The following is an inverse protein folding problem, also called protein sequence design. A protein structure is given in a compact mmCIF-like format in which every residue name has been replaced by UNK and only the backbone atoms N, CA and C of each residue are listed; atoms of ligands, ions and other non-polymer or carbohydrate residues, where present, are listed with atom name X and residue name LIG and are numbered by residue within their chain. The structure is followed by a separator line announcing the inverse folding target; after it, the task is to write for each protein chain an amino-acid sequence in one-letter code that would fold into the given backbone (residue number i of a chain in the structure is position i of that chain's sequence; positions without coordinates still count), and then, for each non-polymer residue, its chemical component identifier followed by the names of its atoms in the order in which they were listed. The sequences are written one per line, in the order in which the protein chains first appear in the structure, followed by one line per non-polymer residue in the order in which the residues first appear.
data_IF_697132662938
#
_entry.id   IF_697132662938
#
_cell.length_a   1.000
_cell.length_b   1.000
_cell.length_c   1.000
_cell.angle_alpha   90.00
_cell.angle_beta   90.00
_cell.angle_gamma   90.00
#
_symmetry.space_group_name_H-M   'P 1'
#
loop_
_entity.id
_entity.type
_entity.pdbx_description
1 polymer ?
#
# COMPACT_ATOMS: atom_id res chain seq x y z
N UNK A 1 8.14 4.96 25.88
CA UNK A 1 7.24 4.94 26.66
C UNK A 1 6.20 4.66 27.45
N UNK A 2 5.65 4.84 28.72
CA UNK A 2 4.73 4.44 29.28
C UNK A 2 3.41 3.85 28.76
N UNK A 3 2.81 2.55 28.41
CA UNK A 3 1.60 3.02 27.94
C UNK A 3 0.29 2.99 28.97
N UNK A 4 -0.69 4.48 28.20
CA UNK A 4 -1.00 4.91 29.78
C UNK A 4 -2.75 4.12 30.02
N UNK A 5 -2.93 3.83 31.13
CA UNK A 5 -3.91 3.31 31.75
C UNK A 5 -4.88 4.18 32.66
N UNK A 6 -5.92 3.92 32.01
CA UNK A 6 -7.33 4.75 32.71
C UNK A 6 -8.32 4.07 33.39
N UNK A 7 -8.66 4.38 34.64
CA UNK A 7 -9.60 3.28 35.71
C UNK A 7 -10.97 3.93 35.40
N UNK A 8 -11.72 3.06 35.89
CA UNK A 8 -13.01 3.94 35.58
C UNK A 8 -13.94 2.38 36.49
N UNK A 9 -13.92 2.78 37.61
CA UNK A 9 -14.08 1.87 38.94
C UNK A 9 -15.25 2.72 39.58
N UNK A 10 -16.22 1.74 40.08
CA UNK A 10 -17.06 1.84 40.95
C UNK A 10 -17.39 2.48 41.96
N UNK A 11 -16.46 1.64 43.22
CA UNK A 11 -16.16 1.78 44.25
C UNK A 11 -14.94 1.89 44.58
N UNK A 12 -14.38 2.73 46.07
CA UNK A 12 -13.07 2.64 46.46
C UNK A 12 -12.34 1.21 46.74
N UNK A 13 -12.97 -0.22 47.19
CA UNK A 13 -12.61 -1.15 47.27
C UNK A 13 -11.78 -1.70 45.86
N UNK A 14 -12.24 -1.40 44.44
CA UNK A 14 -12.03 -1.50 43.39
C UNK A 14 -10.39 -0.43 43.32
N UNK A 15 -10.86 0.43 43.34
CA UNK A 15 -9.88 1.39 43.46
C UNK A 15 -8.12 1.03 43.99
N UNK A 16 -8.45 0.54 45.19
CA UNK A 16 -7.19 0.33 45.94
C UNK A 16 -7.09 -1.02 45.79
N UNK A 17 -7.55 -2.23 45.17
CA UNK A 17 -7.54 -3.35 44.72
C UNK A 17 -6.97 -3.32 43.78
N UNK A 18 -6.97 -2.58 42.79
CA UNK A 18 -6.73 -2.55 41.37
C UNK A 18 -4.60 -1.70 42.00
N UNK A 19 -4.75 -0.63 42.21
CA UNK A 19 -3.61 0.08 42.48
C UNK A 19 -2.55 -0.82 43.52
N UNK A 20 -2.65 -1.56 43.86
CA UNK A 20 -1.93 -2.06 44.58
C UNK A 20 -1.44 -3.39 43.67
N UNK A 21 -2.60 -3.94 42.72
CA UNK A 21 -1.68 -4.67 42.30
C UNK A 21 -1.05 -4.73 40.75
N UNK A 22 -1.33 -3.30 40.44
CA UNK A 22 -0.85 -2.43 39.44
C UNK A 22 1.02 -2.02 39.60
N UNK A 23 1.19 -1.64 41.21
CA UNK A 23 2.15 -1.49 41.95
C UNK A 23 3.34 -2.65 41.83
N UNK A 24 2.72 -3.82 41.48
CA UNK A 24 3.72 -5.23 41.43
C UNK A 24 3.61 -5.89 39.71
N UNK A 25 3.42 -4.43 38.78
CA UNK A 25 3.35 -4.67 37.50
C UNK A 25 5.40 -4.02 36.88
N UNK A 26 6.19 -4.89 36.51
CA UNK A 26 6.90 -4.45 35.79
C UNK A 26 7.27 -3.68 34.71
N UNK A 27 5.82 -3.52 33.98
CA UNK A 27 6.06 -3.09 32.74
C UNK A 27 6.15 -1.61 33.06
N UNK A 28 6.63 -1.00 31.83
CA UNK A 28 6.68 0.88 31.44
C UNK A 28 4.90 0.64 31.42
N UNK A 29 4.35 0.85 32.22
CA UNK A 29 2.79 1.41 32.37
C UNK A 29 2.42 2.70 33.45
N UNK A 30 1.70 3.67 32.84
CA UNK A 30 1.39 4.61 33.86
C UNK A 30 -0.07 5.15 34.13
N UNK A 31 -0.60 5.25 35.20
CA UNK A 31 -1.93 5.50 35.46
C UNK A 31 -2.12 6.55 35.28
N UNK A 32 -2.71 7.29 33.94
CA UNK A 32 -2.98 8.76 33.19
C UNK A 32 -4.05 8.92 33.90
N UNK A 33 -5.07 8.50 34.14
CA UNK A 33 -6.56 9.16 34.68
C UNK A 33 -7.47 7.96 35.18
N UNK A 34 -8.30 9.19 36.23
CA UNK A 34 -9.38 7.67 36.71
C UNK A 34 -10.39 8.23 36.71
N UNK A 35 -11.36 8.10 36.05
CA UNK A 35 -12.65 9.11 35.43
C UNK A 35 -14.23 8.04 36.33
N UNK A 36 -15.09 8.69 36.68
CA UNK A 36 -16.23 8.66 37.32
C UNK A 36 -17.43 8.57 36.77
N UNK A 37 -17.40 9.40 35.23
CA UNK A 37 -18.55 9.31 34.35
C UNK A 37 -18.19 8.93 33.67
N UNK A 38 -19.32 7.62 32.41
CA UNK A 38 -18.55 7.26 31.01
C UNK A 38 -18.35 8.11 29.94
N UNK A 39 -18.91 9.14 29.97
CA UNK A 39 -18.85 10.42 28.66
C UNK A 39 -17.44 10.83 29.02
N UNK A 40 -16.80 10.94 30.15
CA UNK A 40 -15.63 11.64 30.27
C UNK A 40 -14.32 10.23 29.89
N UNK A 41 -14.69 9.33 30.10
CA UNK A 41 -13.62 7.91 28.72
C UNK A 41 -13.28 8.50 28.38
N UNK A 42 -14.47 9.20 27.07
CA UNK A 42 -14.38 9.27 25.09
C UNK A 42 -13.12 10.55 25.01
N UNK A 43 -12.61 11.72 26.60
CA UNK A 43 -11.43 12.47 26.20
C UNK A 43 -10.03 11.67 26.61
N UNK A 44 -10.26 10.32 27.15
CA UNK A 44 -9.19 9.76 26.39
C UNK A 44 -8.72 8.67 25.87
N UNK A 45 -9.63 8.71 24.65
CA UNK A 45 -9.52 8.02 23.77
C UNK A 45 -7.86 8.23 22.62
N UNK A 46 -7.15 7.36 22.38
CA UNK A 46 -6.07 7.27 22.33
C UNK A 46 -6.14 7.98 20.70
N UNK A 47 -5.53 9.15 20.23
CA UNK A 47 -5.08 9.68 19.00
C UNK A 47 -4.18 8.79 18.10
N UNK A 48 -3.08 8.32 18.53
CA UNK A 48 -1.83 7.61 18.55
C UNK A 48 -1.00 6.77 19.17
N UNK A 49 -1.71 6.50 20.81
CA UNK A 49 -0.60 6.05 21.66
C UNK A 49 -1.44 4.93 22.19
N UNK A 50 -1.25 3.61 22.10
CA UNK A 50 -2.62 2.79 23.12
C UNK A 50 -1.95 3.28 24.44
N UNK A 51 -3.82 2.80 24.23
CA UNK A 51 -4.27 3.13 25.86
C UNK A 51 -5.18 1.79 26.53
N UNK A 52 -4.71 1.51 27.80
CA UNK A 52 -5.11 0.49 28.48
C UNK A 52 -6.41 1.27 29.43
N UNK A 53 -7.86 0.72 28.90
CA UNK A 53 -8.86 0.72 30.06
C UNK A 53 -9.30 -0.19 31.04
N UNK A 54 -9.50 0.24 31.77
CA UNK A 54 -9.57 -0.96 33.05
C UNK A 54 -11.17 -0.23 34.02
N UNK A 55 -12.16 -1.62 33.37
CA UNK A 55 -13.67 -0.59 34.02
C UNK A 55 -13.99 -1.72 34.53
N UNK A 56 -14.67 -1.34 36.03
CA UNK A 56 -16.10 -1.70 36.42
C UNK A 56 -17.32 -2.64 35.44
N UNK A 57 -17.58 -3.54 35.75
CA UNK A 57 -18.68 -3.90 35.03
C UNK A 57 -19.84 -3.36 35.57
N UNK A 58 -19.98 -2.27 36.59
CA UNK A 58 -21.03 -1.54 37.46
C UNK A 58 -20.74 -0.13 37.00
N UNK A 59 -19.85 0.06 35.87
CA UNK A 59 -19.10 1.75 35.89
C UNK A 59 -20.44 2.16 35.47
N UNK A 60 -21.20 1.82 34.28
CA UNK A 60 -22.18 2.53 33.78
C UNK A 60 -23.27 1.34 33.90
N UNK A 61 -23.97 1.02 34.76
CA UNK A 61 -24.64 -0.45 35.05
C UNK A 61 -25.41 -0.80 33.83
N UNK A 62 -26.48 -0.84 33.22
CA UNK A 62 -26.63 -1.79 32.54
C UNK A 62 -26.17 -1.12 31.03
N UNK A 63 -25.47 0.13 30.82
CA UNK A 63 -24.88 0.42 29.48
C UNK A 63 -24.00 0.13 29.62
N UNK A 64 -22.99 -0.72 30.80
CA UNK A 64 -21.50 -0.93 30.52
C UNK A 64 -21.12 -1.66 29.43
N UNK A 65 -21.93 -2.99 29.12
CA UNK A 65 -21.68 -3.63 27.70
C UNK A 65 -21.22 -2.70 26.33
N UNK A 66 -22.32 -1.50 25.89
CA UNK A 66 -22.45 -0.44 25.05
C UNK A 66 -21.62 -0.10 24.92
N UNK A 67 -21.26 0.77 26.68
CA UNK A 67 -19.49 1.65 26.57
C UNK A 67 -18.41 0.95 25.95
N UNK A 68 -18.32 -0.21 25.97
CA UNK A 68 -17.21 -1.14 25.86
C UNK A 68 -17.08 -1.91 24.29
N UNK A 69 -18.27 -1.73 23.57
CA UNK A 69 -18.73 -2.18 22.30
C UNK A 69 -18.12 -0.40 21.45
N UNK A 70 -18.19 0.31 22.40
CA UNK A 70 -17.75 1.69 21.50
C UNK A 70 -16.42 2.71 21.72
N UNK A 71 -16.08 1.74 22.96
CA UNK A 71 -14.37 2.06 23.35
C UNK A 71 -13.51 1.00 22.38
N UNK A 72 -14.18 0.06 22.02
CA UNK A 72 -13.45 -1.18 21.46
C UNK A 72 -13.42 -0.98 19.73
N UNK A 73 -14.26 0.28 19.34
CA UNK A 73 -14.68 0.71 17.31
C UNK A 73 -12.94 1.36 18.07
N UNK A 74 -12.37 1.53 18.42
CA UNK A 74 -10.86 2.21 18.55
C UNK A 74 -10.21 1.24 18.67
N UNK A 75 -9.05 1.00 17.34
CA UNK A 75 -8.17 0.03 17.42
C UNK A 75 -6.74 -0.23 18.57
N UNK A 76 -6.44 0.99 18.93
CA UNK A 76 -5.93 1.14 19.82
C UNK A 76 -6.82 1.30 21.29
N UNK A 77 -7.51 1.55 21.46
CA UNK A 77 -8.46 1.20 22.88
C UNK A 77 -8.35 -0.11 23.44
N UNK A 78 -7.61 -0.97 24.13
CA UNK A 78 -7.76 -2.11 25.01
C UNK A 78 -8.64 -2.27 26.25
N UNK A 79 -9.80 -2.63 26.35
CA UNK A 79 -10.37 -3.03 27.39
C UNK A 79 -10.24 -4.00 28.27
N UNK A 80 -10.06 -4.19 29.50
CA UNK A 80 -10.14 -4.90 30.74
C UNK A 80 -11.42 -4.96 31.29
N UNK A 81 -12.53 -5.66 31.87
CA UNK A 81 -13.54 -5.60 32.25
C UNK A 81 -13.57 -6.29 34.10
N UNK A 82 -13.41 -5.77 35.29
CA UNK A 82 -13.63 -6.70 36.32
C UNK A 82 -15.17 -6.28 36.79
N UNK A 83 -15.07 -7.82 36.96
CA UNK A 83 -16.40 -8.46 37.46
C UNK A 83 -16.85 -8.60 38.73
N UNK A 84 -17.61 -8.18 39.39
CA UNK A 84 -17.91 -8.39 41.03
C UNK A 84 -17.95 -9.44 41.09
N UNK A 85 -18.12 -10.49 40.97
CA UNK A 85 -18.00 -12.18 40.83
C UNK A 85 -17.45 -12.74 39.71
N UNK A 86 -17.49 -14.24 40.30
CA UNK A 86 -17.61 -14.85 38.82
C UNK A 86 -18.98 -15.41 38.12
N UNK A 87 -19.02 -14.63 36.64
CA UNK A 87 -20.29 -14.75 35.76
C UNK A 87 -19.68 -14.97 34.59
N UNK A 88 -19.71 -16.35 34.35
CA UNK A 88 -19.26 -16.26 32.59
C UNK A 88 -20.45 -15.79 31.47
N UNK A 89 -21.58 -15.82 32.07
CA UNK A 89 -22.56 -15.12 31.48
C UNK A 89 -22.24 -13.55 30.69
N UNK A 90 -22.19 -13.15 31.95
CA UNK A 90 -21.45 -11.71 31.93
C UNK A 90 -20.03 -11.31 31.57
N UNK A 91 -19.28 -12.49 31.93
CA UNK A 91 -18.12 -11.92 30.76
C UNK A 91 -18.24 -12.54 29.33
N UNK A 92 -19.10 -13.48 28.82
CA UNK A 92 -18.94 -13.51 27.51
C UNK A 92 -19.59 -12.35 26.57
N UNK A 93 -20.70 -11.58 27.75
CA UNK A 93 -20.86 -10.67 26.64
C UNK A 93 -19.95 -9.41 26.52
N UNK A 94 -19.14 -8.98 27.37
CA UNK A 94 -17.93 -8.17 27.54
C UNK A 94 -17.26 -8.91 26.47
N UNK A 95 -16.40 -9.92 26.54
CA UNK A 95 -15.54 -10.34 25.41
C UNK A 95 -16.26 -10.05 23.94
N UNK A 96 -17.52 -10.59 23.82
CA UNK A 96 -18.32 -10.34 22.33
C UNK A 96 -18.19 -8.77 22.08
N UNK A 97 -18.48 -7.66 22.93
CA UNK A 97 -18.37 -6.54 23.14
C UNK A 97 -16.97 -5.55 22.83
N UNK A 98 -15.98 -7.08 22.16
CA UNK A 98 -14.30 -6.23 22.14
C UNK A 98 -13.67 -6.22 23.37
N UNK A 99 -13.93 -6.39 24.96
CA UNK A 99 -12.82 -6.34 26.42
C UNK A 99 -12.11 -7.69 25.61
N UNK A 100 -10.51 -7.21 26.18
CA UNK A 100 -9.43 -8.29 25.87
C UNK A 100 -9.37 -9.41 26.69
N UNK A 101 -10.22 -9.04 28.10
CA UNK A 101 -10.18 -9.79 29.13
C UNK A 101 -11.35 -9.57 30.01
N UNK A 102 -11.64 -10.64 31.15
CA UNK A 102 -12.58 -9.92 32.07
C UNK A 102 -12.26 -11.23 33.46
N UNK A 103 -12.15 -9.95 34.04
CA UNK A 103 -11.35 -10.25 35.74
C UNK A 103 -12.47 -10.16 36.90
N UNK A 104 -12.73 -11.49 37.47
CA UNK A 104 -13.09 -11.25 38.85
C UNK A 104 -12.53 -10.78 39.96
N UNK A 105 -13.11 -9.56 40.99
CA UNK A 105 -12.51 -8.91 41.70
C UNK A 105 -11.66 -9.95 42.53
N UNK A 106 -11.98 -10.67 42.71
CA UNK A 106 -11.20 -11.69 43.63
C UNK A 106 -9.94 -12.09 43.28
N UNK A 107 -9.99 -11.96 42.12
CA UNK A 107 -8.47 -12.21 41.00
C UNK A 107 -7.82 -11.46 40.52
N UNK A 108 -7.89 -10.03 40.59
CA UNK A 108 -7.36 -9.17 40.38
C UNK A 108 -5.87 -9.81 40.47
N UNK A 109 -5.40 -9.54 41.54
CA UNK A 109 -4.27 -9.95 42.74
C UNK A 109 -3.06 -10.71 41.93
N UNK A 110 -3.85 -12.05 41.26
CA UNK A 110 -3.11 -13.09 40.55
C UNK A 110 -2.98 -12.66 39.30
N UNK A 111 -3.90 -12.12 38.62
CA UNK A 111 -4.17 -12.31 36.76
C UNK A 111 -4.12 -11.11 36.50
N UNK A 112 -4.39 -10.11 37.10
CA UNK A 112 -4.38 -8.40 36.46
C UNK A 112 -3.08 -8.35 35.39
N UNK A 113 -1.86 -8.82 36.14
CA UNK A 113 -0.60 -8.38 35.97
C UNK A 113 -0.73 -9.37 34.33
N UNK A 114 -1.46 -10.26 34.10
CA UNK A 114 -1.43 -11.43 33.30
C UNK A 114 -2.16 -10.90 31.85
N UNK A 115 -3.14 -10.00 32.50
CA UNK A 115 -4.33 -9.72 31.56
C UNK A 115 -3.53 -8.17 30.45
N UNK A 116 -2.85 -7.35 31.86
CA UNK A 116 -2.27 -6.42 31.47
C UNK A 116 -1.16 -6.01 30.51
N UNK A 117 -0.16 -7.38 30.46
CA UNK A 117 0.92 -8.01 29.58
C UNK A 117 -0.55 -8.45 28.27
N UNK A 118 -1.00 -9.02 28.26
CA UNK A 118 -1.99 -9.18 27.21
C UNK A 118 -2.46 -7.93 26.44
N UNK A 119 -2.86 -7.68 27.07
CA UNK A 119 -3.43 -5.87 26.67
C UNK A 119 -2.59 -5.19 25.91
N UNK A 120 -1.45 -5.19 26.72
CA UNK A 120 -0.29 -4.92 26.01
C UNK A 120 0.36 -5.01 24.72
N UNK A 121 0.70 -6.17 24.75
CA UNK A 121 1.26 -6.84 23.76
C UNK A 121 0.18 -6.48 22.58
N UNK A 122 -1.15 -6.59 22.71
CA UNK A 122 -1.87 -6.49 21.55
C UNK A 122 -2.47 -5.18 21.05
N UNK A 123 -1.99 -4.37 21.90
CA UNK A 123 -1.87 -2.71 21.86
C UNK A 123 -1.13 -2.68 20.89
N UNK A 124 0.10 -2.92 21.59
CA UNK A 124 1.66 -3.09 20.68
C UNK A 124 1.41 -3.40 19.20
N UNK A 125 1.20 -4.84 18.84
CA UNK A 125 0.89 -5.77 18.02
C UNK A 125 -0.46 -4.47 17.10
N UNK A 126 -1.12 -4.09 17.16
CA UNK A 126 -1.75 -3.23 16.65
C UNK A 126 -1.37 -2.12 16.19
N UNK A 127 -0.54 -1.43 17.27
CA UNK A 127 -0.06 -0.25 17.39
C UNK A 127 1.55 -0.18 15.94
N UNK A 128 1.66 -1.52 15.92
CA UNK A 128 2.85 -1.33 15.25
C UNK A 128 2.31 -2.13 14.00
N UNK A 129 1.51 -2.51 13.45
CA UNK A 129 0.46 -2.52 12.30
C UNK A 129 -0.04 -1.07 12.24
N UNK A 130 -0.74 -0.13 12.95
CA UNK A 130 -1.22 0.92 12.62
C UNK A 130 0.02 1.88 12.25
N UNK A 131 0.63 1.69 13.15
CA UNK A 131 1.63 3.46 13.20
C UNK A 131 2.47 2.56 11.95
N UNK A 132 3.15 1.31 11.58
CA UNK A 132 3.49 0.86 10.38
C UNK A 132 2.49 1.67 9.00
N UNK A 133 1.40 1.64 9.45
CA UNK A 133 -0.10 2.20 8.64
C UNK A 133 -0.29 3.49 8.23
N UNK A 134 0.00 4.06 9.54
CA UNK A 134 -0.07 5.38 9.91
C UNK A 134 1.06 6.30 9.41
N UNK A 135 2.28 5.68 9.39
CA UNK A 135 3.29 6.43 9.05
C UNK A 135 4.24 5.95 8.35
N UNK A 136 3.59 5.12 7.19
CA UNK A 136 4.20 4.66 5.79
C UNK A 136 3.25 5.26 5.45
N UNK A 137 3.56 7.25 5.12
CA UNK A 137 3.65 7.69 4.04
C UNK A 137 3.46 7.41 2.87
N UNK A 138 2.83 6.97 2.23
CA UNK A 138 2.83 6.11 1.45
C UNK A 138 3.62 6.52 -0.13
N UNK A 139 4.43 5.83 -0.97
CA UNK A 139 5.25 6.04 -1.79
C UNK A 139 5.17 6.44 -2.95
N UNK A 140 5.48 7.44 -3.60
CA UNK A 140 4.77 8.24 -4.78
C UNK A 140 5.99 7.88 -5.60
N UNK A 141 5.85 6.80 -6.74
CA UNK A 141 6.82 6.55 -7.50
C UNK A 141 6.25 7.21 -8.91
N UNK A 142 7.33 7.84 -9.97
CA UNK A 142 6.80 8.79 -11.09
C UNK A 142 7.79 7.86 -12.03
N UNK A 143 7.18 7.44 -13.04
CA UNK A 143 7.17 6.60 -14.07
C UNK A 143 7.61 7.69 -15.13
N UNK A 144 8.46 8.25 -16.10
CA UNK A 144 9.11 9.02 -16.85
C UNK A 144 9.91 8.34 -18.31
N UNK A 145 9.57 8.36 -19.42
CA UNK A 145 10.11 7.93 -20.33
C UNK A 145 10.38 9.33 -21.34
N UNK A 146 11.62 9.49 -21.25
CA UNK A 146 12.33 10.68 -22.43
C UNK A 146 12.03 10.65 -24.18
N UNK A 147 11.42 9.44 -24.39
CA UNK A 147 11.49 9.09 -25.61
C UNK A 147 9.70 8.35 -25.80
N UNK A 148 8.80 8.95 -26.73
CA UNK A 148 8.18 7.77 -27.17
C UNK A 148 8.13 6.47 -27.22
N UNK A 149 7.37 5.72 -26.94
CA UNK A 149 7.54 4.04 -27.60
C UNK A 149 8.78 3.46 -26.75
N UNK A 150 8.90 4.12 -25.97
CA UNK A 150 10.36 2.94 -24.70
C UNK A 150 9.24 1.98 -23.45
N UNK A 151 8.26 2.31 -23.84
CA UNK A 151 7.29 1.33 -22.85
C UNK A 151 7.49 1.52 -21.35
N UNK A 152 7.02 2.86 -21.28
CA UNK A 152 6.52 3.56 -19.98
C UNK A 152 5.45 2.96 -19.27
N UNK A 153 4.18 3.57 -20.09
CA UNK A 153 2.84 3.08 -19.57
C UNK A 153 2.60 1.71 -19.16
N UNK A 154 3.36 0.58 -20.52
CA UNK A 154 3.05 -0.94 -20.33
C UNK A 154 3.84 -1.21 -19.17
N UNK A 155 5.32 -0.82 -18.54
CA UNK A 155 5.90 -1.12 -17.73
C UNK A 155 5.16 -0.86 -16.30
N UNK A 156 5.17 0.50 -16.10
CA UNK A 156 4.12 0.84 -15.09
C UNK A 156 3.01 0.40 -14.94
N UNK A 157 2.23 0.15 -15.84
CA UNK A 157 0.71 -0.64 -15.39
C UNK A 157 0.89 -2.08 -15.00
N UNK A 158 1.75 -2.66 -15.44
CA UNK A 158 2.17 -4.21 -15.47
C UNK A 158 2.75 -3.86 -13.79
N UNK A 159 3.59 -3.26 -13.41
CA UNK A 159 4.41 -3.38 -12.05
C UNK A 159 3.07 -3.02 -11.32
N UNK A 160 2.13 -1.98 -11.38
CA UNK A 160 1.26 -1.49 -10.42
C UNK A 160 0.27 -2.71 -10.03
N UNK A 161 -0.09 -3.64 -11.20
CA UNK A 161 -0.70 -4.92 -11.12
C UNK A 161 -0.04 -5.64 -10.21
N UNK A 162 1.02 -6.26 -10.20
CA UNK A 162 1.82 -6.82 -9.69
C UNK A 162 2.25 -6.38 -8.28
N UNK A 163 2.19 -5.35 -8.07
CA UNK A 163 2.83 -4.69 -6.55
C UNK A 163 0.60 -4.74 -5.93
N UNK A 164 0.06 -5.38 -6.80
CA UNK A 164 -1.46 -4.91 -6.14
C UNK A 164 -1.94 -6.38 -5.74
N UNK A 165 -1.49 -7.06 -6.67
CA UNK A 165 -2.33 -8.55 -6.71
C UNK A 165 -1.10 -9.34 -5.60
N UNK A 166 0.08 -9.03 -5.67
CA UNK A 166 1.04 -10.02 -4.50
C UNK A 166 1.50 -9.11 -3.75
N UNK A 167 1.31 -8.10 -2.90
CA UNK A 167 1.68 -7.47 -1.42
C UNK A 167 0.65 -7.40 -0.52
N UNK A 168 -0.07 -7.12 0.61
CA UNK A 168 -0.84 -7.07 1.08
C UNK A 168 -1.63 -5.51 1.32
N UNK A 169 -1.10 -4.48 1.44
CA UNK A 169 -0.87 -3.08 1.22
C UNK A 169 -1.93 -2.45 -0.17
N UNK A 170 -2.26 -1.61 -0.08
CA UNK A 170 -3.36 -1.05 -1.55
C UNK A 170 -2.21 0.12 -2.15
N UNK A 171 -2.67 -0.43 -3.32
CA UNK A 171 -1.61 0.17 -4.87
C UNK A 171 -2.82 0.88 -5.62
N UNK A 172 -2.52 2.72 -5.87
CA UNK A 172 -2.91 3.20 -6.45
C UNK A 172 -1.94 3.33 -8.20
N UNK A 173 -2.68 3.85 -9.20
CA UNK A 173 -2.19 4.43 -10.17
C UNK A 173 -3.12 5.37 -10.90
N UNK A 174 -1.97 6.58 -11.36
CA UNK A 174 -2.83 7.60 -11.70
C UNK A 174 -1.94 7.96 -13.24
N UNK A 175 -3.02 8.00 -14.27
CA UNK A 175 -2.55 8.36 -14.98
C UNK A 175 -2.36 9.76 -15.48
N UNK A 176 -1.34 10.50 -15.71
CA UNK A 176 -0.63 11.89 -16.03
C UNK A 176 -0.12 11.85 -17.18
N UNK A 177 -0.44 10.62 -18.74
CA UNK A 177 -0.25 11.20 -19.53
C UNK A 177 -1.91 11.37 -20.33
N UNK A 178 -1.94 13.16 -19.73
CA UNK A 178 -3.18 13.49 -19.59
C UNK A 178 -3.69 13.89 -21.09
N UNK A 179 -3.27 13.68 -22.40
CA UNK A 179 -3.65 13.66 -23.54
C UNK A 179 -3.91 12.23 -24.53
N UNK A 180 -2.96 11.40 -24.16
CA UNK A 180 -3.18 10.21 -24.20
C UNK A 180 -2.72 8.70 -23.86
N UNK A 181 -3.45 9.14 -22.69
CA UNK A 181 -3.30 7.97 -21.81
C UNK A 181 -3.43 6.64 -21.96
N UNK A 182 -2.76 5.60 -21.57
CA UNK A 182 -3.24 4.31 -21.97
C UNK A 182 -3.25 3.12 -21.04
N UNK A 183 -3.43 3.35 -19.56
CA UNK A 183 -3.19 2.81 -18.89
C UNK A 183 -4.46 1.78 -18.57
N UNK A 184 -5.67 2.52 -18.88
CA UNK A 184 -7.23 1.55 -18.71
C UNK A 184 -7.42 1.24 -19.68
N UNK A 185 -7.31 0.92 -21.20
CA UNK A 185 -7.51 0.36 -21.84
C UNK A 185 -6.13 -0.56 -22.00
N UNK A 186 -5.00 -0.37 -20.97
CA UNK A 186 -3.31 -1.86 -20.79
C UNK A 186 -4.63 -2.73 -20.10
N UNK A 187 -5.73 -2.18 -18.92
CA UNK A 187 -5.94 -2.87 -17.72
C UNK A 187 -7.82 -3.42 -18.43
N UNK A 188 -8.12 -2.74 -19.64
CA UNK A 188 -9.37 -3.41 -20.35
C UNK A 188 -10.25 -2.58 -19.34
N UNK A 189 -10.37 -1.54 -18.60
CA UNK A 189 -11.00 -1.06 -17.95
C UNK A 189 -11.72 0.38 -18.94
N UNK A 190 -12.84 0.85 -18.62
CA UNK A 190 -13.96 1.77 -19.39
C UNK A 190 -14.24 2.81 -18.37
N UNK A 191 -13.11 3.74 -18.40
CA UNK A 191 -13.62 4.76 -17.06
C UNK A 191 -14.71 5.83 -17.32
N UNK A 192 -15.45 5.57 -16.72
CA UNK A 192 -16.77 5.92 -16.52
C UNK A 192 -16.48 7.54 -15.88
N UNK A 193 -15.44 7.78 -14.98
CA UNK A 193 -14.51 8.61 -14.10
C UNK A 193 -12.98 9.00 -14.26
N UNK A 194 -12.71 9.99 -14.41
CA UNK A 194 -11.00 10.21 -15.02
C UNK A 194 -11.08 11.42 -14.29
N UNK A 195 -9.58 11.50 -14.12
CA UNK A 195 -9.26 12.73 -13.53
C UNK A 195 -9.37 14.54 -13.83
N UNK A 196 -9.79 14.80 -14.88
CA UNK A 196 -10.68 15.44 -16.03
C UNK A 196 -12.18 15.80 -15.14
N UNK A 197 -12.79 14.81 -15.23
CA UNK A 197 -14.29 14.73 -14.41
C UNK A 197 -13.77 15.24 -12.87
N UNK A 198 -12.90 14.89 -12.58
CA UNK A 198 -12.55 15.23 -11.13
C UNK A 198 -12.49 16.62 -10.94
N UNK A 199 -11.53 17.27 -11.69
CA UNK A 199 -11.12 18.66 -12.24
C UNK A 199 -12.47 19.65 -12.06
N UNK A 200 -13.22 18.82 -12.98
CA UNK A 200 -14.75 19.61 -13.32
C UNK A 200 -15.38 20.06 -11.80
N UNK A 201 -15.38 19.00 -10.95
CA UNK A 201 -16.47 18.98 -9.73
C UNK A 201 -15.09 19.26 -8.51
N UNK A 202 -14.03 19.30 -8.69
CA UNK A 202 -12.99 20.24 -7.87
C UNK A 202 -13.68 21.72 -7.39
N UNK A 203 -13.62 21.78 -6.08
CA UNK A 203 -14.16 23.22 -5.55
C UNK A 203 -12.28 23.40 -4.37
N UNK A 204 -11.30 23.22 -4.63
CA UNK A 204 -9.95 23.78 -3.84
C UNK A 204 -9.91 22.91 -3.03
N UNK A 205 -10.97 22.03 -2.04
CA UNK A 205 -10.44 21.12 -1.06
C UNK A 205 -10.43 19.66 -1.52
N UNK A 206 -10.00 18.58 -1.48
CA UNK A 206 -9.95 17.26 -1.94
C UNK A 206 -9.84 16.17 -0.28
N UNK A 207 -10.42 15.78 0.16
CA UNK A 207 -10.62 14.36 0.69
C UNK A 207 -10.68 13.05 0.07
N UNK A 208 -10.17 11.79 0.93
CA UNK A 208 -10.02 10.61 -0.01
C UNK A 208 -11.79 9.90 -0.51
N UNK A 209 -12.94 10.59 0.59
CA UNK A 209 -14.44 9.96 0.27
C UNK A 209 -15.04 10.78 -0.97
N UNK A 210 -14.36 12.07 -1.46
CA UNK A 210 -14.43 12.67 -2.60
C UNK A 210 -13.83 12.18 -3.55
N UNK A 211 -12.82 11.79 -3.56
CA UNK A 211 -11.84 11.00 -4.75
C UNK A 211 -11.96 9.88 -5.09
N UNK A 212 -12.67 8.93 -4.02
CA UNK A 212 -12.84 7.82 -3.98
C UNK A 212 -13.52 6.91 -5.62
N UNK A 213 -14.57 7.91 -5.82
CA UNK A 213 -15.70 7.86 -6.74
C UNK A 213 -14.81 7.38 -8.02
N UNK A 214 -14.05 8.44 -8.37
CA UNK A 214 -13.02 8.70 -9.39
C UNK A 214 -11.68 7.95 -9.33
N UNK A 215 -11.93 6.69 -8.82
CA UNK A 215 -11.14 5.71 -8.60
C UNK A 215 -11.19 4.11 -9.21
N UNK A 216 -11.21 4.03 -10.13
CA UNK A 216 -11.63 2.50 -10.83
C UNK A 216 -11.05 1.11 -9.74
N UNK A 217 -11.96 0.46 -9.85
CA UNK A 217 -10.85 -0.86 -9.42
C UNK A 217 -10.63 -1.60 -10.56
N UNK A 218 -9.39 -2.14 -10.61
CA UNK A 218 -9.23 -3.39 -11.52
C UNK A 218 -9.31 -4.59 -10.33
N UNK A 219 -10.74 -5.35 -11.36
CA UNK A 219 -10.80 -6.58 -9.62
C UNK A 219 -10.07 -7.61 -9.89
N UNK A 220 -9.22 -8.16 -10.09
CA UNK A 220 -8.86 -8.85 -10.79
C UNK A 220 -7.46 -8.92 -9.44
N UNK A 221 -6.73 -7.62 -9.68
CA UNK A 221 -5.30 -7.52 -9.14
C UNK A 221 -5.76 -6.71 -7.78
N UNK A 222 -7.39 -6.04 -7.28
CA UNK A 222 -7.66 -5.04 -6.75
C UNK A 222 -6.91 -3.56 -6.57
N UNK A 223 -5.80 -3.18 -7.68
CA UNK A 223 -5.34 -2.28 -8.03
C UNK A 223 -6.67 -0.90 -8.34
N UNK A 224 -6.17 -0.10 -7.43
CA UNK A 224 -7.26 1.60 -8.19
C UNK A 224 -6.46 2.23 -8.58
N UNK A 225 -7.34 3.20 -10.10
CA UNK A 225 -6.59 3.77 -10.99
C UNK A 225 -7.66 5.41 -11.21
N UNK A 226 -6.26 5.88 -11.20
CA UNK A 226 -7.23 7.62 -11.73
C UNK A 226 -6.85 7.54 -13.15
N UNK A 227 -7.66 7.35 -14.10
CA UNK A 227 -7.38 7.26 -15.41
C UNK A 227 -7.26 9.04 -15.49
N UNK A 228 -6.95 8.90 -17.17
CA UNK A 228 -6.73 10.09 -17.93
C UNK A 228 -7.69 10.31 -18.19
N UNK A 229 -8.09 11.56 -18.87
CA UNK A 229 -9.03 12.06 -19.77
C UNK A 229 -9.58 11.70 -20.90
N UNK A 230 -10.57 11.00 -21.14
CA UNK A 230 -11.29 10.64 -22.31
C UNK A 230 -11.32 11.13 -23.69
N UNK A 231 -10.87 12.63 -23.52
CA UNK A 231 -10.27 13.21 -24.95
C UNK A 231 -9.62 14.21 -24.60
N UNK A 232 -8.10 14.42 -25.14
CA UNK A 232 -7.26 15.02 -25.38
C UNK A 232 -7.17 16.84 -24.84
N UNK A 233 -8.81 17.15 -25.12
CA UNK A 233 -9.06 18.65 -24.90
C UNK A 233 -9.29 19.12 -23.43
N UNK A 234 -9.60 18.00 -22.77
CA UNK A 234 -9.92 17.43 -21.44
C UNK A 234 -8.61 18.23 -20.26
N UNK A 235 -7.66 17.41 -20.63
CA UNK A 235 -6.59 17.49 -20.35
C UNK A 235 -5.80 19.13 -19.66
N UNK A 236 -6.26 20.16 -20.42
CA UNK A 236 -6.28 21.66 -19.85
C UNK A 236 -7.13 21.87 -18.81
N UNK A 237 -8.01 20.88 -18.08
CA UNK A 237 -8.93 21.03 -16.83
C UNK A 237 -8.18 20.64 -15.37
N UNK A 238 -6.72 19.90 -15.83
CA UNK A 238 -5.97 19.15 -14.96
C UNK A 238 -5.18 19.92 -14.85
N UNK A 239 -5.41 20.67 -13.45
CA UNK A 239 -4.11 21.89 -12.95
C UNK A 239 -3.44 20.92 -11.91
N UNK A 240 -1.61 21.87 -12.01
CA UNK A 240 -0.91 21.38 -10.90
C UNK A 240 -1.00 21.52 -9.58
N UNK A 241 -1.95 22.33 -9.04
CA UNK A 241 -2.38 22.67 -7.94
C UNK A 241 -3.58 20.83 -7.52
N UNK A 242 -4.10 20.61 -8.74
CA UNK A 242 -4.89 19.87 -8.06
C UNK A 242 -4.19 18.56 -8.72
N UNK A 243 -3.33 18.04 -9.62
CA UNK A 243 -2.41 17.35 -9.20
C UNK A 243 -1.42 16.89 -7.80
N UNK A 244 -1.07 17.52 -7.18
CA UNK A 244 -0.60 18.21 -6.05
C UNK A 244 -1.49 17.70 -4.69
N UNK A 245 -2.66 17.87 -4.92
CA UNK A 245 -3.75 17.56 -4.11
C UNK A 245 -4.26 16.10 -3.58
N UNK A 246 -4.27 15.35 -5.39
CA UNK A 246 -4.61 14.15 -5.43
C UNK A 246 -3.81 13.47 -4.66
N UNK A 247 -2.20 13.61 -4.94
CA UNK A 247 -0.92 13.15 -4.49
C UNK A 247 -0.80 12.70 -3.27
N UNK A 248 -1.48 14.06 -2.56
CA UNK A 248 -1.57 14.30 -1.00
C UNK A 248 -2.18 13.26 -0.32
N UNK A 249 -3.41 13.43 -0.97
CA UNK A 249 -4.63 12.55 -0.41
C UNK A 249 -4.40 11.06 -0.82
N UNK A 250 -3.96 10.55 -1.46
CA UNK A 250 -3.49 9.22 -2.07
C UNK A 250 -1.99 8.60 -1.51
N UNK A 251 -1.42 9.39 -1.33
CA UNK A 251 -0.15 9.51 0.01
C UNK A 251 -0.70 8.68 1.34
N UNK A 252 -1.70 9.37 2.07
CA UNK A 252 -2.19 9.05 2.70
C UNK A 252 -3.23 7.68 3.18
N UNK A 253 -3.94 6.96 1.90
CA UNK A 253 -4.42 6.18 1.60
C UNK A 253 -3.90 5.10 1.14
N UNK A 254 -2.87 5.20 0.75
CA UNK A 254 -1.98 3.63 -0.49
C UNK A 254 -0.67 3.37 -0.16
N UNK A 255 -0.09 2.46 0.09
CA UNK A 255 1.55 2.24 0.40
C UNK A 255 2.04 2.62 -1.18
N UNK A 256 1.50 2.50 -2.09
CA UNK A 256 2.01 2.82 -3.07
C UNK A 256 0.89 3.43 -4.17
N UNK A 257 2.25 4.99 -4.41
CA UNK A 257 0.82 5.50 -5.65
C UNK A 257 2.03 5.40 -7.28
N UNK A 258 1.90 4.73 -7.87
CA UNK A 258 2.58 4.81 -9.26
C UNK A 258 2.11 5.82 -9.96
N UNK A 259 2.59 6.54 -10.87
CA UNK A 259 2.59 7.53 -11.82
C UNK A 259 2.88 7.61 -13.16
N UNK A 260 2.01 7.22 -14.32
CA UNK A 260 2.39 7.10 -15.77
C UNK A 260 2.43 8.56 -16.28
N UNK A 261 3.68 9.32 -16.39
CA UNK A 261 3.62 10.50 -17.35
C UNK A 261 3.86 10.37 -18.48
N UNK A 262 3.23 11.66 -19.13
CA UNK A 262 4.02 11.76 -20.81
C UNK A 262 5.66 11.79 -20.86
N UNK A 263 5.86 11.86 -22.16
CA UNK A 263 7.43 12.23 -22.47
C UNK A 263 7.54 13.91 -22.44
N UNK A 264 6.48 14.38 -22.32
CA UNK A 264 6.45 16.16 -22.11
C UNK A 264 6.80 16.51 -20.18
N UNK A 265 7.48 17.19 -20.57
CA UNK A 265 7.63 18.49 -19.39
C UNK A 265 6.63 19.34 -19.00
N UNK A 266 5.51 19.07 -19.23
CA UNK A 266 4.31 20.05 -18.79
C UNK A 266 4.47 20.43 -17.21
N UNK A 267 3.44 21.52 -16.65
CA UNK A 267 3.35 21.74 -15.53
C UNK A 267 3.46 20.37 -14.57
N UNK A 268 2.31 19.47 -15.00
CA UNK A 268 1.86 18.85 -14.20
C UNK A 268 2.53 17.67 -13.97
N UNK A 269 3.81 17.36 -14.78
CA UNK A 269 4.21 16.25 -15.19
C UNK A 269 5.43 16.62 -14.00
N UNK A 270 6.09 17.88 -14.23
CA UNK A 270 6.87 18.49 -13.06
C UNK A 270 6.86 18.77 -11.66
N UNK A 271 5.39 19.04 -11.42
CA UNK A 271 4.61 18.80 -9.99
C UNK A 271 4.39 17.35 -9.37
N UNK A 272 4.21 16.12 -10.34
CA UNK A 272 4.43 14.91 -10.23
C UNK A 272 6.01 14.65 -9.82
N UNK A 273 6.72 14.95 -10.82
CA UNK A 273 8.49 14.66 -10.19
C UNK A 273 8.46 15.46 -8.85
N UNK A 274 7.95 16.51 -8.55
CA UNK A 274 8.76 17.30 -7.93
C UNK A 274 8.21 16.57 -6.25
N UNK A 275 7.07 16.14 -6.07
CA UNK A 275 6.76 14.86 -4.72
C UNK A 275 6.69 13.83 -4.63
N UNK A 276 7.08 13.53 -5.94
CA UNK A 276 7.94 11.68 -5.94
C UNK A 276 8.89 11.98 -4.80
N UNK A 277 9.16 10.38 -4.48
CA UNK A 277 9.69 9.71 -3.37
C UNK A 277 11.00 9.11 -4.48
N UNK A 278 10.84 8.70 -5.44
CA UNK A 278 11.38 8.26 -6.29
C UNK A 278 10.98 8.33 -7.86
N UNK A 279 11.94 8.84 -9.14
CA UNK A 279 11.42 8.55 -10.12
C UNK A 279 12.39 7.80 -10.99
N UNK A 280 11.77 6.62 -11.56
CA UNK A 280 11.66 5.63 -12.34
C UNK A 280 11.85 5.87 -13.92
N UNK A 281 13.14 6.93 -14.17
CA UNK A 281 13.46 6.83 -15.59
C UNK A 281 13.90 5.91 -16.74
N UNK A 282 12.69 4.79 -17.61
CA UNK A 282 12.61 4.56 -18.42
C UNK A 282 13.55 4.73 -19.91
N UNK A 283 14.06 3.74 -20.19
CA UNK A 283 14.94 3.98 -21.55
C UNK A 283 15.09 2.29 -22.27
N UNK A 284 15.42 2.32 -23.34
CA UNK A 284 15.40 1.81 -24.49
C UNK A 284 16.87 1.35 -25.00
N UNK A 285 17.66 0.06 -25.03
CA UNK A 285 18.86 0.20 -25.90
C UNK A 285 18.65 0.49 -27.21
N UNK A 286 18.68 1.70 -27.74
CA UNK A 286 18.82 2.32 -28.76
C UNK A 286 19.34 3.93 -28.44
N UNK A 287 20.12 4.37 -29.46
CA UNK A 287 20.96 5.60 -29.06
C UNK A 287 20.25 6.75 -29.08
N UNK A 288 18.84 7.19 -29.74
CA UNK A 288 18.43 7.77 -29.32
C UNK A 288 17.30 8.20 -27.77
N UNK A 289 16.76 7.06 -27.60
CA UNK A 289 16.19 6.86 -26.30
C UNK A 289 17.86 7.26 -25.19
N UNK A 290 19.03 6.67 -25.16
CA UNK A 290 20.08 6.72 -24.33
C UNK A 290 19.84 8.02 -24.54
N UNK A 291 20.45 8.67 -25.58
CA UNK A 291 20.85 10.46 -26.09
C UNK A 291 19.84 11.13 -25.04
N UNK A 292 18.66 10.87 -24.93
CA UNK A 292 17.20 11.72 -24.46
C UNK A 292 17.10 11.35 -22.90
N UNK A 293 17.90 10.52 -22.33
CA UNK A 293 17.85 9.85 -21.23
C UNK A 293 18.87 11.06 -20.40
N UNK A 294 20.30 11.00 -21.37
CA UNK A 294 21.32 11.71 -20.53
C UNK A 294 20.82 13.29 -20.81
N UNK A 295 20.38 13.84 -21.73
CA UNK A 295 19.80 14.97 -21.39
C UNK A 295 18.82 15.63 -19.83
N UNK A 296 17.99 14.36 -20.44
CA UNK A 296 16.94 14.61 -18.59
C UNK A 296 17.68 14.59 -17.45
N UNK A 297 18.77 13.26 -17.24
CA UNK A 297 19.34 13.12 -16.37
C UNK A 297 20.26 14.30 -15.69
N UNK A 298 20.82 15.16 -16.66
CA UNK A 298 21.30 16.34 -16.54
C UNK A 298 20.66 17.35 -15.87
N UNK A 299 19.37 17.25 -16.52
CA UNK A 299 18.53 18.34 -15.93
C UNK A 299 17.85 18.23 -14.68
N UNK A 300 17.97 16.68 -14.31
CA UNK A 300 16.74 16.14 -13.25
C UNK A 300 18.14 16.01 -12.12
N UNK A 301 19.55 16.01 -12.25
CA UNK A 301 20.52 15.97 -11.27
C UNK A 301 20.58 17.51 -11.12
N UNK A 302 20.04 18.55 -11.65
CA UNK A 302 20.23 19.92 -10.61
C UNK A 302 18.63 20.31 -9.86
N UNK A 303 17.69 19.70 -10.71
CA UNK A 303 16.18 19.69 -9.63
C UNK A 303 15.98 18.91 -8.79
N UNK A 304 16.40 17.55 -8.61
CA UNK A 304 15.95 16.63 -7.54
C UNK A 304 17.44 15.88 -6.81
N UNK A 305 17.24 15.60 -6.03
CA UNK A 305 18.35 13.90 -5.54
C UNK A 305 18.75 13.23 -6.14
N UNK A 306 19.94 12.93 -6.34
CA UNK A 306 20.04 11.72 -7.03
C UNK A 306 19.78 10.48 -6.44
N UNK A 307 19.50 10.51 -5.45
CA UNK A 307 19.04 9.19 -4.82
C UNK A 307 18.00 8.18 -4.78
N UNK A 308 16.95 9.70 -5.76
CA UNK A 308 15.65 9.55 -6.16
C UNK A 308 15.54 9.27 -7.36
N UNK A 309 16.40 9.51 -8.04
CA UNK A 309 16.89 9.20 -9.93
C UNK A 309 17.03 7.33 -9.66
N UNK A 310 16.39 6.64 -10.56
CA UNK A 310 16.92 5.37 -10.77
C UNK A 310 16.56 5.24 -12.39
N UNK A 311 17.43 3.94 -13.07
CA UNK A 311 17.50 3.46 -14.13
C UNK A 311 16.73 2.61 -14.27
N UNK A 312 15.63 2.31 -15.34
CA UNK A 312 15.27 0.92 -15.74
C UNK A 312 15.43 0.78 -17.28
N UNK A 313 16.40 -0.11 -17.67
CA UNK A 313 16.47 -0.23 -19.14
C UNK A 313 15.34 -1.51 -19.69
N UNK A 314 14.74 -0.67 -20.47
CA UNK A 314 13.36 -1.91 -21.18
C UNK A 314 14.30 -2.12 -22.23
N UNK A 315 13.48 -3.16 -22.60
CA UNK A 315 14.05 -4.40 -24.00
C UNK A 315 15.61 -4.59 -24.15
N UNK A 316 16.01 -4.95 -22.85
CA UNK A 316 17.55 -5.22 -22.73
C UNK A 316 18.12 -5.85 -23.66
N UNK A 317 17.30 -7.07 -24.02
CA UNK A 317 17.81 -8.19 -24.52
C UNK A 317 17.47 -7.84 -26.52
N UNK A 318 17.80 -6.91 -27.16
CA UNK A 318 17.97 -6.14 -28.13
C UNK A 318 19.19 -6.51 -28.69
N UNK A 319 19.35 -7.69 -30.14
CA UNK A 319 20.50 -8.69 -30.40
C UNK A 319 21.20 -7.76 -31.33
N UNK A 320 20.66 -6.76 -31.76
CA UNK A 320 21.26 -5.99 -32.43
C UNK A 320 21.51 -4.43 -32.46
N UNK A 321 21.23 -4.25 -31.17
CA UNK A 321 21.61 -2.92 -30.78
C UNK A 321 22.87 -2.30 -30.98
N UNK A 322 24.23 -3.18 -30.69
CA UNK A 322 25.74 -3.13 -30.69
C UNK A 322 25.88 -2.32 -29.36
N UNK A 323 25.09 -2.15 -28.62
CA UNK A 323 25.09 -1.70 -27.10
C UNK A 323 25.08 -2.49 -25.81
N UNK A 324 25.52 -2.47 -25.00
CA UNK A 324 25.47 -3.44 -23.52
C UNK A 324 24.97 -2.44 -22.35
N UNK A 325 23.75 -3.33 -21.91
CA UNK A 325 23.80 -2.91 -20.02
C UNK A 325 24.80 -1.81 -19.80
N UNK A 326 25.82 -1.85 -19.58
CA UNK A 326 26.94 -2.17 -19.00
C UNK A 326 27.44 -0.54 -19.36
N UNK A 327 27.56 -0.87 -20.96
CA UNK A 327 27.91 0.39 -21.62
C UNK A 327 27.15 1.96 -21.54
N UNK A 328 25.52 1.32 -21.10
CA UNK A 328 24.54 2.28 -20.78
C UNK A 328 24.74 2.80 -19.36
N UNK A 329 25.39 2.01 -18.40
CA UNK A 329 25.31 2.65 -16.93
C UNK A 329 26.72 3.51 -17.23
N UNK A 330 27.65 3.33 -17.88
CA UNK A 330 29.04 3.93 -17.77
C UNK A 330 28.42 5.19 -18.37
N UNK A 331 28.16 5.14 -19.33
CA UNK A 331 27.72 6.41 -20.46
C UNK A 331 26.86 7.19 -19.40
N UNK A 332 25.67 7.16 -18.95
CA UNK A 332 24.74 7.30 -18.59
C UNK A 332 25.01 7.70 -16.85
N UNK A 333 26.09 7.37 -16.07
CA UNK A 333 26.46 7.80 -14.74
C UNK A 333 25.32 7.05 -13.82
N UNK A 334 24.69 6.10 -13.97
CA UNK A 334 24.15 5.51 -13.07
C UNK A 334 23.55 4.30 -12.84
N UNK A 335 23.54 3.65 -12.27
CA UNK A 335 22.88 2.38 -12.21
C UNK A 335 21.72 1.95 -12.93
N UNK A 336 21.71 1.09 -13.02
CA UNK A 336 20.43 0.20 -14.06
C UNK A 336 19.67 -0.20 -12.76
N UNK A 337 18.70 0.04 -12.31
CA UNK A 337 17.55 -1.03 -11.45
C UNK A 337 17.37 -1.92 -11.69
N UNK A 338 16.87 -2.25 -12.77
CA UNK A 338 16.21 -3.09 -13.42
C UNK A 338 16.32 -3.16 -14.82
N UNK A 339 16.38 -4.33 -15.47
CA UNK A 339 16.77 -4.76 -16.61
C UNK A 339 15.14 -5.46 -17.03
N UNK A 340 14.17 -5.27 -18.29
CA UNK A 340 13.55 -5.77 -18.69
C UNK A 340 13.70 -6.14 -20.01
N UNK A 341 13.33 -7.50 -20.13
CA UNK A 341 13.66 -8.01 -21.39
C UNK A 341 12.32 -7.98 -23.01
N UNK A 342 12.56 -8.31 -24.06
CA UNK A 342 12.08 -7.69 -25.18
C UNK A 342 10.86 -9.24 -24.97
N UNK A 343 9.90 -8.68 -24.89
CA UNK A 343 9.38 -10.14 -25.51
C UNK A 343 7.94 -9.27 -25.74
N UNK A 344 8.16 -9.41 -27.10
CA UNK A 344 6.82 -8.83 -28.36
C UNK A 344 5.36 -9.46 -28.52
N UNK A 345 5.70 -10.37 -28.37
CA UNK A 345 4.62 -11.73 -28.33
C UNK A 345 3.82 -11.30 -27.28
N UNK A 346 4.47 -11.44 -25.93
CA UNK A 346 4.01 -11.55 -24.89
C UNK A 346 3.12 -9.95 -24.25
N UNK A 347 3.80 -8.98 -25.01
CA UNK A 347 3.42 -7.92 -24.86
C UNK A 347 2.64 -7.36 -25.29
N UNK A 348 2.57 -7.56 -27.05
CA UNK A 348 1.70 -7.15 -27.95
C UNK A 348 0.21 -7.92 -27.70
N UNK A 349 0.20 -9.05 -27.43
CA UNK A 349 -1.09 -9.93 -26.85
C UNK A 349 -1.57 -9.17 -25.64
N UNK A 350 -0.86 -9.00 -24.58
CA UNK A 350 -1.15 -8.18 -23.48
C UNK A 350 -1.90 -6.70 -23.98
N UNK A 351 -1.14 -5.87 -24.78
CA UNK A 351 -2.30 -4.85 -24.96
C UNK A 351 -3.46 -4.91 -26.03
N UNK A 352 -3.50 -6.01 -26.52
CA UNK A 352 -4.66 -6.05 -27.44
C UNK A 352 -5.85 -6.86 -26.79
N UNK A 353 -5.60 -7.48 -25.63
CA UNK A 353 -6.76 -8.04 -24.96
C UNK A 353 -7.10 -7.25 -23.82
N UNK A 354 -5.84 -6.67 -23.51
CA UNK A 354 -6.45 -5.55 -22.20
C UNK A 354 -6.39 -6.43 -20.97
N UNK A 355 -5.26 -7.22 -20.86
CA UNK A 355 -5.13 -7.88 -20.00
C UNK A 355 -3.62 -7.74 -19.89
N UNK A 356 -2.83 -7.53 -18.65
CA UNK A 356 -1.57 -7.35 -18.12
C UNK A 356 -1.06 -8.52 -18.06
N UNK A 357 0.39 -8.53 -18.54
CA UNK A 357 0.71 -9.96 -18.67
C UNK A 357 1.55 -10.49 -17.45
N UNK A 358 1.74 -9.95 -16.65
CA UNK A 358 2.18 -10.21 -14.93
C UNK A 358 0.77 -10.72 -14.43
N UNK A 359 -0.69 -11.23 -15.15
CA UNK A 359 -1.52 -12.02 -15.00
C UNK A 359 -1.45 -13.32 -15.93
N UNK A 360 -1.71 -12.93 -17.24
CA UNK A 360 -1.61 -13.83 -18.20
C UNK A 360 -0.63 -15.01 -18.32
N UNK A 361 0.50 -14.57 -18.56
CA UNK A 361 1.79 -14.79 -18.09
C UNK A 361 2.67 -14.36 -17.50
N UNK A 362 2.52 -15.44 -16.21
CA UNK A 362 3.39 -14.68 -14.57
C UNK A 362 4.68 -15.70 -14.95
N UNK A 363 4.98 -16.26 -15.91
CA UNK A 363 5.99 -17.28 -16.14
C UNK A 363 6.70 -16.92 -16.84
N UNK A 364 6.25 -15.63 -17.83
CA UNK A 364 7.28 -15.34 -19.06
C UNK A 364 8.41 -14.74 -18.11
N UNK A 365 9.87 -14.56 -19.11
CA UNK A 365 11.07 -13.68 -18.89
C UNK A 365 10.43 -12.43 -18.63
N UNK A 366 9.63 -11.87 -19.00
CA UNK A 366 9.03 -10.22 -19.35
C UNK A 366 8.35 -10.07 -18.08
N UNK A 367 7.46 -10.88 -17.60
CA UNK A 367 6.58 -10.62 -15.96
C UNK A 367 7.49 -11.28 -14.84
N UNK A 368 8.52 -11.89 -14.84
CA UNK A 368 9.79 -12.52 -13.98
C UNK A 368 10.34 -11.09 -13.44
N UNK A 369 10.84 -10.30 -14.79
CA UNK A 369 11.72 -8.91 -14.55
C UNK A 369 10.68 -8.23 -13.59
N UNK A 370 9.47 -7.57 -13.98
CA UNK A 370 8.18 -7.03 -13.54
C UNK A 370 8.66 -7.25 -11.81
N UNK A 371 8.49 -8.73 -11.61
CA UNK A 371 8.60 -9.19 -10.17
C UNK A 371 9.46 -9.26 -9.50
N UNK A 372 10.77 -9.15 -9.90
CA UNK A 372 12.15 -8.58 -9.41
C UNK A 372 12.13 -7.38 -9.38
N UNK A 373 11.47 -6.17 -9.97
CA UNK A 373 11.35 -4.96 -9.89
C UNK A 373 10.10 -4.55 -8.43
N UNK A 374 9.58 -5.26 -8.73
CA UNK A 374 8.77 -5.10 -7.22
C UNK A 374 8.88 -5.53 -6.31
N UNK A 375 9.74 -6.33 -6.47
CA UNK A 375 11.00 -6.85 -5.00
C UNK A 375 11.57 -6.03 -4.70
N UNK A 376 12.09 -5.51 -5.72
CA UNK A 376 12.95 -4.03 -5.35
C UNK A 376 12.71 -2.75 -4.77
N UNK A 377 11.49 -2.44 -4.81
CA UNK A 377 10.41 -1.15 -4.98
C UNK A 377 9.77 -1.79 -3.62
N UNK A 378 9.01 -2.94 -3.00
CA UNK A 378 8.35 -3.12 -1.87
C UNK A 378 8.83 -3.97 -0.83
N UNK A 379 10.37 -4.58 -0.81
CA UNK A 379 10.65 -5.29 -0.31
C UNK A 379 10.68 -6.66 -0.16
N UNK A 380 10.72 -7.68 1.52
CA UNK A 380 10.52 -8.32 1.56
C UNK A 380 9.00 -8.84 1.43
N UNK A 381 7.93 -7.54 1.79
CA UNK A 381 6.33 -7.40 2.17
C UNK A 381 6.19 -8.30 -0.03
N UNK A 382 6.71 -8.35 -0.67
CA UNK A 382 6.14 -8.42 -2.15
C UNK A 382 6.26 -10.12 -2.19
N UNK A 383 5.73 -10.73 -2.03
CA UNK A 383 5.71 -12.15 -2.47
C UNK A 383 5.32 -13.00 -4.00
N UNK A 384 6.29 -12.70 -4.88
CA UNK A 384 5.94 -13.50 -5.87
C UNK A 384 5.60 -14.26 -6.27
N UNK A 385 4.69 -14.75 -7.50
CA UNK A 385 3.72 -15.67 -7.57
C UNK A 385 4.64 -17.42 -7.77
N UNK A 386 4.63 -18.20 -7.35
CA UNK A 386 5.29 -18.93 -7.17
C UNK A 386 5.46 -19.85 -8.88
N UNK A 387 6.22 -19.64 -9.56
CA UNK A 387 6.39 -20.23 -11.07
C UNK A 387 5.82 -21.57 -11.01
N UNK A 388 4.30 -21.85 -11.62
CA UNK A 388 3.70 -22.92 -11.87
C UNK A 388 4.65 -23.92 -12.94
N UNK A 389 5.41 -24.58 -12.37
CA UNK A 389 5.72 -25.76 -13.39
C UNK A 389 4.95 -26.34 -14.21
N UNK A 390 4.34 -25.67 -15.39
CA UNK A 390 4.13 -26.79 -16.14
C UNK A 390 4.55 -27.92 -16.54
N UNK A 391 4.33 -29.17 -16.52
CA UNK A 391 5.37 -30.60 -16.76
C UNK A 391 5.09 -29.93 -18.48
N UNK A 392 6.03 -30.08 -18.76
CA UNK A 392 6.30 -29.96 -19.90
C UNK A 392 5.67 -31.37 -21.18
N UNK A 393 4.77 -31.41 -21.27
CA UNK A 393 4.03 -32.19 -22.33
C UNK A 393 5.23 -32.53 -23.28
N UNK A 394 5.16 -33.44 -23.33
CA UNK A 394 5.77 -34.14 -24.15
C UNK A 394 5.88 -33.90 -25.58
N UNK A 395 6.78 -33.26 -26.31
CA UNK A 395 6.05 -32.74 -27.35
C UNK A 395 6.03 -33.57 -28.53
N UNK A 396 5.25 -32.80 -29.86
CA UNK A 396 4.42 -33.90 -30.44
C UNK A 396 5.58 -34.33 -30.89
N UNK A 397 6.80 -33.98 -31.21
CA UNK A 397 8.07 -34.62 -31.92
C UNK A 397 8.45 -35.68 -30.75
N UNK A 398 8.65 -35.59 -29.65
CA UNK A 398 9.24 -36.69 -28.86
C UNK A 398 8.12 -37.63 -29.09
N UNK A 399 6.65 -37.83 -28.74
CA UNK A 399 5.89 -38.97 -29.14
C UNK A 399 6.14 -39.57 -30.08
N UNK A 400 6.48 -38.53 -31.51
CA UNK A 400 7.03 -39.03 -33.11
C UNK A 400 7.53 -40.08 -32.99
N UNK A 401 8.77 -39.58 -32.63
CA UNK A 401 10.01 -40.45 -31.81
C UNK A 401 10.35 -42.00 -31.48
N UNK A 402 9.63 -41.26 -30.25
CA UNK A 402 9.59 -42.79 -29.74
C UNK A 402 8.21 -43.46 -30.47
N UNK A 403 7.23 -43.23 -31.20
CA UNK A 403 6.12 -43.86 -32.29
C UNK A 403 7.42 -44.94 -33.39
N UNK A 404 8.62 -44.10 -33.40
CA UNK A 404 8.95 -43.96 -35.15
C UNK A 404 10.15 -45.77 -34.33
N UNK A 405 10.92 -45.29 -32.86
CA UNK A 405 11.56 -46.21 -32.20
C UNK A 405 10.92 -47.39 -31.52
N UNK A 406 9.42 -47.22 -31.77
CA UNK A 406 8.76 -48.78 -31.33
C UNK A 406 8.74 -48.80 -29.62
N UNK A 407 8.92 -47.43 -29.34
CA UNK A 407 9.08 -47.32 -27.46
C UNK A 407 7.49 -46.94 -27.16
N UNK A 408 7.13 -48.03 -26.98
CA UNK A 408 5.29 -47.92 -25.80
C UNK A 408 5.50 -46.78 -24.77
#
# INVERSE_FOLDING_TARGET
MPIPIILALSNEQERLSVKQALSEVQESIEVAGSVENPEELFRFMPPSVPTVFILSAQFAKTATVSLVERLTTHPLAQVIVLLPQEDFSLARQFIRAGAVDTLPISQIAAELSTSLNNAVRRAQKVSREQVSRLFQVGRIIVFYGPKGGVGTSLLVTNLAVALAAYQPEPVALVDLNLQFGAVATLLGLRPEATIASLAQRFQGELDFEFLQPFLLRHEESGLRVLAAPSRPELAELVTTFLVERVFQVLRNHFAFVLIDTSTNLQDTTLAALGISDQILIVTALDLLAIRNTQLVLEMFRKLYPSDRLKLVLNRSNVRFSGLTPEQVEEFLNIPILAQIPSDGQVAVTSVNEGVPFVLRSPNSPLSQSIFKLATSIAGEQFIPPVPVVEKVQEGTFQRFVKFLLGEE
#
